data_IF_490068110200
#
_entry.id   IF_490068110200
#
_cell.length_a   1.000
_cell.length_b   1.000
_cell.length_c   1.000
_cell.angle_alpha   90.00
_cell.angle_beta   90.00
_cell.angle_gamma   90.00
#
_symmetry.space_group_name_H-M   'P 1'
#
loop_
_entity.id
_entity.type
_entity.pdbx_description
1 polymer ?
#
# COMPACT_ATOMS: atom_id res chain seq x y z
N UNK A 1 -28.67 -39.51 21.42
CA UNK A 1 -29.02 -38.70 20.04
C UNK A 1 -27.70 -37.69 20.63
N UNK A 2 -26.84 -37.51 19.65
CA UNK A 2 -25.70 -37.03 19.27
C UNK A 2 -26.26 -35.26 18.33
N UNK A 3 -25.81 -34.18 19.07
CA UNK A 3 -26.66 -32.84 18.69
C UNK A 3 -25.21 -32.08 18.18
N UNK A 4 -24.50 -32.54 17.17
CA UNK A 4 -23.60 -32.18 16.53
C UNK A 4 -23.82 -30.51 16.06
N UNK A 5 -23.92 -29.71 17.31
CA UNK A 5 -23.44 -28.32 16.88
C UNK A 5 -22.07 -27.81 16.04
N UNK A 6 -22.88 -27.67 14.65
CA UNK A 6 -22.10 -27.47 13.95
C UNK A 6 -21.92 -25.63 13.74
N UNK A 7 -20.45 -25.23 14.82
CA UNK A 7 -20.59 -24.04 14.52
C UNK A 7 -19.89 -23.51 13.35
N UNK A 8 -20.78 -23.17 12.48
CA UNK A 8 -20.43 -22.26 11.28
C UNK A 8 -19.95 -21.23 11.47
N UNK A 9 -17.93 -20.97 12.13
CA UNK A 9 -17.78 -19.76 11.91
C UNK A 9 -17.22 -19.38 10.49
N UNK A 10 -18.52 -18.00 10.44
CA UNK A 10 -17.87 -16.88 9.16
C UNK A 10 -16.63 -16.47 9.91
N UNK A 11 -15.62 -17.20 8.89
CA UNK A 11 -14.39 -16.20 8.78
C UNK A 11 -14.63 -14.68 8.03
N UNK A 12 -15.19 -13.91 9.12
CA UNK A 12 -14.60 -12.35 8.28
C UNK A 12 -13.66 -12.43 8.29
N UNK A 13 -12.69 -12.79 6.79
CA UNK A 13 -11.37 -12.14 6.08
C UNK A 13 -11.98 -10.57 6.21
N UNK A 14 -11.73 -10.11 7.83
CA UNK A 14 -10.81 -8.66 7.50
C UNK A 14 -9.81 -8.65 6.85
N UNK A 15 -10.14 -8.14 5.00
CA UNK A 15 -9.41 -7.91 4.28
C UNK A 15 -8.59 -6.45 5.21
N UNK A 16 -7.83 -6.46 5.77
CA UNK A 16 -6.96 -5.46 6.41
C UNK A 16 -6.65 -4.31 5.45
N UNK A 17 -7.47 -3.67 4.78
CA UNK A 17 -6.85 -2.63 3.76
C UNK A 17 -6.17 -1.88 4.91
N UNK A 18 -4.76 -1.29 4.96
CA UNK A 18 -4.31 -0.66 6.08
C UNK A 18 -5.35 0.62 5.81
N UNK A 19 -5.73 0.69 6.94
CA UNK A 19 -6.10 1.72 7.25
C UNK A 19 -5.52 3.26 7.04
N UNK A 20 -5.31 3.76 6.45
CA UNK A 20 -4.91 5.26 5.79
C UNK A 20 -4.86 6.04 7.22
N UNK A 21 -4.04 5.57 7.90
CA UNK A 21 -4.51 6.37 9.48
C UNK A 21 -3.71 7.58 9.11
N UNK A 22 -2.71 7.85 8.51
CA UNK A 22 -2.00 9.01 8.12
C UNK A 22 -1.19 8.98 6.20
N UNK A 23 -1.73 9.93 5.57
CA UNK A 23 -0.80 10.04 4.53
C UNK A 23 0.52 10.04 4.66
N UNK A 24 0.88 10.56 5.57
CA UNK A 24 2.35 10.12 6.03
C UNK A 24 2.81 9.57 6.21
N UNK A 25 2.38 8.75 7.57
CA UNK A 25 2.77 7.31 7.67
C UNK A 25 3.16 6.41 6.38
N UNK A 26 1.73 6.47 5.41
CA UNK A 26 2.05 5.69 3.98
C UNK A 26 3.00 5.89 3.07
N UNK A 27 3.71 7.28 3.09
CA UNK A 27 4.58 7.70 2.18
C UNK A 27 5.81 6.79 2.70
N UNK A 28 6.02 6.95 3.96
CA UNK A 28 7.37 6.37 4.90
C UNK A 28 7.65 5.75 4.59
N UNK A 29 6.10 4.83 5.15
CA UNK A 29 6.64 2.74 4.60
C UNK A 29 6.54 2.96 3.15
N UNK A 30 6.35 3.60 2.47
CA UNK A 30 6.42 3.24 0.95
C UNK A 30 8.07 3.30 0.84
N UNK A 31 8.13 4.60 1.39
CA UNK A 31 10.02 5.04 1.00
C UNK A 31 10.70 3.37 1.47
N UNK A 32 10.39 3.11 2.92
CA UNK A 32 11.36 2.35 3.53
C UNK A 32 11.32 0.97 2.50
N UNK A 33 9.67 0.10 1.80
CA UNK A 33 9.73 -0.91 1.71
C UNK A 33 10.40 -0.58 -0.32
N UNK A 34 10.56 0.66 -0.53
CA UNK A 34 11.47 0.99 -1.99
C UNK A 34 12.53 0.14 -1.46
N UNK A 35 13.48 0.82 -0.62
CA UNK A 35 14.39 1.11 -0.26
C UNK A 35 15.15 -0.36 0.18
N UNK A 36 13.88 -0.95 1.36
CA UNK A 36 14.26 -2.64 1.74
C UNK A 36 14.52 -3.52 0.69
N UNK A 37 13.62 -3.37 -0.40
CA UNK A 37 13.30 -4.51 -1.36
C UNK A 37 14.02 -3.79 -2.93
N UNK A 38 15.32 -2.72 -2.94
CA UNK A 38 15.43 -2.44 -4.25
C UNK A 38 15.63 -3.25 -5.23
N UNK A 39 15.96 -4.57 -5.02
CA UNK A 39 16.72 -5.28 -5.91
C UNK A 39 15.34 -6.05 -6.50
N UNK A 40 14.10 -6.28 -6.20
CA UNK A 40 12.84 -6.38 -6.33
C UNK A 40 12.37 -5.65 -7.30
N UNK A 41 13.03 -4.56 -7.79
CA UNK A 41 12.35 -3.51 -8.22
C UNK A 41 12.92 -2.86 -9.45
N UNK A 42 12.60 -2.75 -10.68
CA UNK A 42 13.07 -1.94 -11.58
C UNK A 42 13.68 -0.57 -11.42
N UNK A 43 14.96 -0.35 -12.10
CA UNK A 43 15.66 0.86 -11.92
C UNK A 43 14.05 2.17 -11.90
N UNK A 44 13.20 2.09 -12.99
CA UNK A 44 12.17 2.67 -13.93
C UNK A 44 10.89 3.00 -12.63
N UNK A 45 10.74 1.77 -12.04
CA UNK A 45 9.82 1.74 -11.72
C UNK A 45 9.97 2.50 -9.78
N UNK A 46 11.16 2.50 -9.47
CA UNK A 46 11.80 3.05 -8.48
C UNK A 46 11.48 4.40 -8.63
N UNK A 47 12.01 4.94 -9.65
CA UNK A 47 11.94 6.13 -9.95
C UNK A 47 10.49 6.75 -10.03
N UNK A 48 9.86 6.33 -10.94
CA UNK A 48 8.31 6.60 -10.88
C UNK A 48 7.54 6.18 -9.81
N UNK A 49 7.17 5.59 -8.95
CA UNK A 49 7.27 5.51 -7.29
C UNK A 49 7.72 6.42 -6.46
N UNK A 50 8.93 7.39 -6.49
CA UNK A 50 9.36 8.08 -5.69
C UNK A 50 9.09 9.66 -6.80
N UNK A 51 8.90 9.68 -7.39
CA UNK A 51 8.25 10.62 -7.89
C UNK A 51 6.89 11.04 -7.61
N UNK A 52 5.40 9.46 -7.58
CA UNK A 52 4.35 9.85 -7.09
C UNK A 52 4.29 10.10 -5.81
N UNK A 53 5.40 9.53 -4.64
CA UNK A 53 5.46 9.92 -3.01
C UNK A 53 5.97 11.58 -2.91
N UNK A 54 6.63 11.99 -3.82
CA UNK A 54 7.06 13.44 -3.87
C UNK A 54 5.77 14.14 -4.09
N UNK A 55 4.99 13.78 -4.77
CA UNK A 55 3.86 14.36 -5.22
C UNK A 55 2.48 14.25 -3.84
N UNK A 56 2.63 12.99 -3.21
CA UNK A 56 2.35 12.81 -2.42
C UNK A 56 2.47 13.55 -0.70
N UNK A 57 3.56 13.79 -0.98
CA UNK A 57 4.26 14.38 0.53
C UNK A 57 3.60 16.19 0.14
N UNK A 58 4.00 16.54 -1.39
CA UNK A 58 3.50 17.84 -1.67
C UNK A 58 1.71 18.51 -1.19
N UNK A 59 1.20 16.74 -1.39
CA UNK A 59 -0.16 16.96 -1.38
C UNK A 59 -0.90 16.80 0.09
N UNK A 60 -0.06 16.50 0.52
CA UNK A 60 -0.38 15.96 2.39
C UNK A 60 -1.31 16.48 2.77
N UNK A 61 -1.92 17.45 2.76
CA UNK A 61 -3.18 18.46 3.57
C UNK A 61 -4.51 17.72 2.44
N UNK A 62 -4.01 17.60 1.42
CA UNK A 62 -5.64 17.04 0.55
C UNK A 62 -4.99 15.40 0.78
N UNK A 63 -6.34 14.56 1.47
CA UNK A 63 -6.59 13.38 1.82
C UNK A 63 -6.49 12.51 0.59
N UNK A 64 -7.14 12.93 -0.24
CA UNK A 64 -7.68 12.80 -1.60
C UNK A 64 -6.61 12.17 -2.72
N UNK A 65 -5.90 13.40 -2.76
CA UNK A 65 -4.75 13.77 -4.04
C UNK A 65 -3.42 12.86 -3.54
N UNK A 66 -3.37 12.91 -2.04
CA UNK A 66 -2.71 12.31 -1.46
C UNK A 66 -2.40 10.18 -1.86
N UNK A 67 -3.60 10.18 -1.20
CA UNK A 67 -4.19 9.04 -1.50
C UNK A 67 -4.15 8.37 -2.78
N UNK A 68 -4.42 9.34 -4.02
CA UNK A 68 -4.10 8.79 -5.54
C UNK A 68 -2.81 8.69 -5.82
N UNK A 69 -1.74 9.68 -5.08
CA UNK A 69 -0.54 9.53 -5.42
C UNK A 69 -0.16 8.54 -5.00
N UNK A 70 0.09 8.11 -3.72
CA UNK A 70 0.77 6.77 -2.79
C UNK A 70 0.05 5.47 -3.93
N UNK A 71 -1.64 5.28 -4.06
CA UNK A 71 -1.88 4.32 -4.86
C UNK A 71 -0.98 4.47 -6.22
N UNK A 72 -0.67 5.25 -7.06
CA UNK A 72 -0.34 5.43 -8.67
C UNK A 72 1.32 4.63 -8.19
N UNK A 73 2.35 5.55 -6.69
CA UNK A 73 2.99 4.72 -6.52
C UNK A 73 3.38 3.31 -6.04
N UNK A 74 1.80 2.57 -5.50
CA UNK A 74 2.05 0.98 -5.25
C UNK A 74 2.23 0.49 -6.44
N UNK A 75 1.09 1.14 -7.81
CA UNK A 75 1.20 0.62 -9.35
C UNK A 75 2.60 0.60 -9.76
N UNK A 76 3.09 1.77 -9.95
CA UNK A 76 4.25 1.64 -10.71
C UNK A 76 5.71 0.56 -9.99
N UNK A 77 5.41 0.44 -8.64
CA UNK A 77 6.12 -0.70 -8.10
C UNK A 77 5.83 -2.20 -8.73
N UNK A 78 4.44 -2.41 -8.43
CA UNK A 78 3.91 -3.52 -9.15
C UNK A 78 4.01 -4.05 -10.55
N UNK A 79 4.26 -2.76 -11.45
CA UNK A 79 4.45 -2.80 -12.76
C UNK A 79 6.15 -2.94 -13.09
N UNK A 80 6.77 -2.62 -12.11
CA UNK A 80 8.24 -2.94 -12.68
C UNK A 80 8.68 -4.14 -11.10
N UNK A 81 7.98 -4.43 -10.46
CA UNK A 81 8.26 -5.89 -10.04
C UNK A 81 9.26 -6.82 -10.87
N UNK A 82 10.33 -7.50 -10.19
CA UNK A 82 11.20 -8.53 -11.07
C UNK A 82 11.16 -9.82 -10.81
#
# INVERSE_FOLDING_TARGET
MRYVVLLAAAMSIVLSVPAFADCQSDIDDLKAQIDDNKADYSRDARSEARRHLAKAERNKDDAKECRAEILNARKALKEGKR
#
